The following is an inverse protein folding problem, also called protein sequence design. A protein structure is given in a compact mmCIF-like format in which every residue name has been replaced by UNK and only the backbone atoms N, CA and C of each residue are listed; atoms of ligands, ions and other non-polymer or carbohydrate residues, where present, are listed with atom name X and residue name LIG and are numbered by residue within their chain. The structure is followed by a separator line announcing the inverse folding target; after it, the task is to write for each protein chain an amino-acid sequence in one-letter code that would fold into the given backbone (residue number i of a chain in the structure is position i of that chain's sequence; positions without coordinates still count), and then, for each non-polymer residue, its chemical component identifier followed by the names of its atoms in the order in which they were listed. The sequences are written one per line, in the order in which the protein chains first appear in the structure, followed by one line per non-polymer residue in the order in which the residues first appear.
data_IF_178099279896
#
_entry.id   IF_178099279896
#
_cell.length_a   1.000
_cell.length_b   1.000
_cell.length_c   1.000
_cell.angle_alpha   90.00
_cell.angle_beta   90.00
_cell.angle_gamma   90.00
#
_symmetry.space_group_name_H-M   'P 1'
#
loop_
_entity.id
_entity.type
_entity.pdbx_description
1 polymer ?
#
# COMPACT_ATOMS: atom_id res chain seq x y z
N UNK A 1 -21.24 -13.75 0.86
CA UNK A 1 -20.87 -13.06 -0.99
C UNK A 1 -19.39 -13.86 -0.89
N UNK A 2 -19.79 -14.14 -2.60
CA UNK A 2 -18.45 -14.56 -2.78
C UNK A 2 -17.69 -13.02 -3.20
N UNK A 3 -16.52 -12.31 -1.83
CA UNK A 3 -16.09 -11.55 -2.44
C UNK A 3 -15.07 -11.81 -3.40
N UNK A 4 -14.59 -10.48 -4.40
CA UNK A 4 -13.42 -10.39 -5.26
C UNK A 4 -11.88 -11.05 -4.50
N UNK A 5 -11.14 -10.46 -5.71
CA UNK A 5 -9.74 -10.83 -5.57
C UNK A 5 -9.65 -9.02 -5.07
N UNK A 6 -10.32 -8.36 -5.15
CA UNK A 6 -10.03 -6.78 -5.10
C UNK A 6 -9.43 -6.42 -3.88
N UNK A 7 -8.87 -6.08 -3.51
CA UNK A 7 -8.65 -5.68 -1.73
C UNK A 7 -8.23 -3.91 -1.93
N UNK A 8 -8.68 -3.26 -0.40
CA UNK A 8 -8.18 -1.90 -0.40
C UNK A 8 -7.39 -2.23 1.08
N UNK A 9 -6.60 -1.74 1.43
CA UNK A 9 -5.20 -1.88 2.09
C UNK A 9 -4.72 -0.21 3.05
N UNK A 10 -5.55 0.39 3.87
CA UNK A 10 -5.51 1.64 4.27
C UNK A 10 -5.72 1.89 6.07
N UNK A 11 -5.96 0.31 6.62
CA UNK A 11 -5.79 0.80 8.18
C UNK A 11 -4.22 0.25 8.30
N UNK A 12 -3.39 1.13 8.61
CA UNK A 12 -2.40 0.99 9.55
C UNK A 12 -2.44 1.17 11.20
N UNK A 13 -1.99 -0.12 11.72
CA UNK A 13 -1.92 -0.56 13.08
C UNK A 13 -0.90 0.17 13.83
N UNK A 14 0.32 0.82 13.14
CA UNK A 14 1.59 1.65 13.25
C UNK A 14 0.98 2.69 13.65
N UNK A 15 0.14 3.62 13.11
CA UNK A 15 -0.52 5.00 13.96
C UNK A 15 -1.24 4.29 15.39
N UNK A 16 -1.84 3.61 15.61
CA UNK A 16 -2.80 3.14 16.60
C UNK A 16 -1.71 2.81 17.92
N UNK A 17 -0.53 2.76 17.97
CA UNK A 17 -0.11 2.21 19.05
C UNK A 17 1.74 2.79 19.42
N UNK A 18 2.18 1.81 20.49
CA UNK A 18 3.86 2.52 20.79
C UNK A 18 4.69 1.75 19.64
N UNK A 19 5.58 2.83 18.67
CA UNK A 19 5.87 2.00 17.40
C UNK A 19 7.75 2.30 18.52
N UNK A 20 8.68 1.23 17.86
CA UNK A 20 9.99 1.10 18.69
C UNK A 20 11.18 0.25 17.85
N UNK A 21 11.83 1.23 16.83
CA UNK A 21 13.04 0.26 15.96
C UNK A 21 14.06 -0.08 17.16
N UNK A 22 14.18 -1.35 16.95
CA UNK A 22 15.81 -1.90 17.41
C UNK A 22 16.80 -1.27 16.88
N UNK A 23 16.98 -0.25 15.96
CA UNK A 23 18.00 0.50 15.39
C UNK A 23 17.32 1.65 14.49
N UNK A 24 17.61 2.68 14.68
CA UNK A 24 17.12 3.70 14.05
C UNK A 24 18.34 4.93 13.77
N UNK A 25 18.44 5.79 12.65
CA UNK A 25 18.72 6.90 12.52
C UNK A 25 18.13 8.22 13.06
N UNK A 26 18.87 8.89 13.86
CA UNK A 26 17.96 10.03 14.61
C UNK A 26 17.68 11.07 13.25
N UNK A 27 18.22 11.16 11.95
CA UNK A 27 18.05 12.10 11.00
C UNK A 27 16.46 10.78 10.37
N UNK A 28 16.66 9.94 10.34
CA UNK A 28 15.53 8.91 10.00
C UNK A 28 14.66 8.07 10.41
N UNK A 29 14.29 8.82 11.78
CA UNK A 29 13.23 7.84 12.74
C UNK A 29 12.44 6.42 12.27
N UNK A 30 11.93 5.50 12.92
CA UNK A 30 10.80 5.03 12.64
C UNK A 30 9.36 5.47 12.21
N UNK A 31 9.11 6.82 12.86
CA UNK A 31 7.87 7.55 12.41
C UNK A 31 7.69 8.13 10.93
N UNK A 32 8.75 7.82 10.82
CA UNK A 32 8.81 8.37 8.83
C UNK A 32 8.49 7.27 8.09
N UNK A 33 8.45 5.39 8.34
CA UNK A 33 7.76 4.64 8.06
C UNK A 33 6.52 4.43 8.01
N UNK A 34 5.38 5.85 8.97
CA UNK A 34 4.12 5.49 8.88
C UNK A 34 2.98 6.63 8.92
N UNK A 35 3.93 7.46 8.61
CA UNK A 35 3.41 9.00 8.27
C UNK A 35 2.61 9.01 6.79
N UNK A 36 2.82 7.97 5.90
CA UNK A 36 1.94 7.96 4.81
C UNK A 36 2.98 8.74 4.17
N UNK A 37 4.25 9.54 3.97
CA UNK A 37 5.00 10.49 3.36
C UNK A 37 5.80 9.62 2.35
N UNK A 38 6.44 9.81 1.52
CA UNK A 38 7.07 9.01 0.24
C UNK A 38 8.48 10.55 -0.01
N UNK A 39 8.15 11.47 0.74
CA UNK A 39 9.59 12.24 0.67
C UNK A 39 10.56 11.90 1.62
N UNK A 40 10.45 11.05 2.54
CA UNK A 40 11.34 10.79 3.78
C UNK A 40 11.19 9.15 4.29
N UNK A 41 11.96 9.17 4.84
CA UNK A 41 12.07 7.64 5.38
C UNK A 41 12.48 7.03 6.34
N UNK A 42 12.18 5.86 6.74
CA UNK A 42 13.28 5.25 8.02
C UNK A 42 14.21 4.54 7.24
N UNK A 43 15.40 4.91 8.07
CA UNK A 43 16.35 4.13 8.00
C UNK A 43 17.37 3.60 9.66
N UNK A 44 17.81 2.39 9.41
CA UNK A 44 18.61 2.22 10.57
C UNK A 44 19.99 2.54 10.98
N UNK A 45 20.12 2.51 12.16
CA UNK A 45 21.79 3.33 12.31
C UNK A 45 22.85 2.27 11.91
N UNK A 46 22.32 0.55 12.14
CA UNK A 46 23.42 0.13 11.47
C UNK A 46 22.76 -1.12 10.43
N UNK A 47 23.50 -2.26 9.55
CA UNK A 47 23.00 -2.94 8.91
C UNK A 47 22.56 -4.30 9.77
N UNK A 48 21.96 -5.20 9.00
CA UNK A 48 21.75 -6.70 9.82
C UNK A 48 20.11 -7.01 9.79
N UNK A 49 19.52 -7.82 11.14
CA UNK A 49 18.39 -7.44 11.13
C UNK A 49 17.19 -6.63 12.29
N UNK A 50 16.17 -5.68 11.96
CA UNK A 50 16.18 -4.62 12.54
C UNK A 50 14.55 -5.12 12.76
N UNK A 51 14.04 -4.91 14.09
CA UNK A 51 13.27 -5.40 14.11
C UNK A 51 12.38 -3.86 14.66
N UNK A 52 10.83 -3.58 14.30
CA UNK A 52 9.99 -2.74 14.54
C UNK A 52 8.87 -3.02 15.25
N UNK A 53 8.86 -3.17 16.95
CA UNK A 53 8.21 -3.75 17.15
C UNK A 53 6.82 -2.51 18.10
N UNK A 54 5.77 -2.98 17.26
CA UNK A 54 4.39 -2.36 17.80
C UNK A 54 3.87 -3.02 18.92
N UNK A 55 3.22 -2.06 20.19
CA UNK A 55 2.53 -2.51 21.01
C UNK A 55 1.12 -1.67 21.33
N UNK A 56 0.22 -2.60 21.30
CA UNK A 56 -1.04 -1.80 21.19
C UNK A 56 -1.69 -1.41 22.72
N UNK A 57 -2.75 -1.18 23.05
CA UNK A 57 -3.12 -0.66 24.55
C UNK A 57 -4.09 -1.64 24.33
N UNK A 58 -5.06 -2.42 23.34
CA UNK A 58 -5.81 -3.43 23.43
C UNK A 58 -6.04 -4.52 21.94
N UNK A 59 -6.39 -5.63 21.60
CA UNK A 59 -5.39 -6.33 20.94
C UNK A 59 -6.37 -6.36 19.78
N UNK A 60 -5.56 -6.04 18.16
CA UNK A 60 -6.70 -5.92 17.46
C UNK A 60 -6.02 -6.76 16.32
N UNK A 61 -6.50 -6.60 15.52
CA UNK A 61 -6.38 -7.94 13.90
C UNK A 61 -5.90 -7.37 12.88
N UNK A 62 -4.86 -7.94 12.32
CA UNK A 62 -4.21 -7.83 10.78
C UNK A 62 -4.49 -8.99 10.14
N UNK A 63 -4.64 -8.59 8.63
CA UNK A 63 -4.60 -9.86 7.23
C UNK A 63 -4.05 -9.66 6.34
N UNK A 64 -3.36 -8.06 6.17
CA UNK A 64 -2.81 -8.26 5.19
C UNK A 64 -1.21 -6.65 5.71
N UNK A 65 -0.09 -6.80 4.94
CA UNK A 65 0.90 -6.18 5.15
C UNK A 65 1.76 -5.99 3.70
N UNK A 66 1.64 -4.23 3.83
CA UNK A 66 2.08 -3.52 2.69
C UNK A 66 3.14 -2.87 2.78
N UNK A 67 4.08 -2.69 2.08
CA UNK A 67 5.44 -1.29 1.74
C UNK A 67 5.88 -0.84 0.61
N UNK A 68 6.24 0.16 0.87
CA UNK A 68 6.43 1.34 -0.81
C UNK A 68 7.99 1.66 -0.23
N UNK A 69 8.43 2.72 -1.29
CA UNK A 69 9.32 3.52 -1.43
C UNK A 69 10.77 2.82 -0.53
N UNK A 70 11.10 1.61 -0.88
CA UNK A 70 12.16 0.66 -0.07
C UNK A 70 13.38 0.58 -0.95
N UNK A 71 14.73 0.64 -0.66
CA UNK A 71 15.95 -0.27 -1.42
C UNK A 71 16.02 -1.31 -1.40
N UNK A 72 15.53 -2.52 -0.08
CA UNK A 72 15.50 -3.51 -0.28
C UNK A 72 15.86 -4.60 -1.46
N UNK A 73 15.51 -4.37 -2.41
CA UNK A 73 15.69 -5.34 -3.69
C UNK A 73 17.00 -5.15 -4.04
N UNK A 74 18.03 -3.53 -3.95
CA UNK A 74 19.26 -3.46 -3.97
C UNK A 74 21.00 -3.93 -3.19
N UNK A 75 19.40 -4.79 -1.97
CA UNK A 75 20.80 -4.60 -0.80
C UNK A 75 20.36 -6.09 -0.66
N UNK A 76 19.84 -6.72 -0.92
CA UNK A 76 19.46 -8.32 -0.97
C UNK A 76 18.45 -8.21 0.24
N UNK A 77 17.67 -7.66 0.94
CA UNK A 77 17.18 -7.19 2.06
C UNK A 77 15.50 -8.39 1.73
N UNK A 78 15.09 -8.72 3.14
CA UNK A 78 14.19 -9.45 3.25
C UNK A 78 12.82 -8.93 4.57
N UNK A 79 11.64 -9.10 4.16
CA UNK A 79 10.74 -8.36 5.12
C UNK A 79 9.77 -9.50 5.21
N UNK A 80 9.59 -9.35 6.73
CA UNK A 80 8.40 -10.05 6.76
C UNK A 80 7.64 -9.47 8.57
N UNK A 81 6.18 -10.19 8.79
CA UNK A 81 5.44 -9.32 9.86
C UNK A 81 5.46 -11.21 10.61
N UNK A 82 5.19 -10.13 12.15
CA UNK A 82 5.45 -11.32 13.37
C UNK A 82 3.78 -10.80 14.06
N UNK A 83 3.58 -11.86 14.58
CA UNK A 83 2.64 -11.23 16.04
C UNK A 83 3.69 -12.07 17.11
N UNK A 84 2.84 -11.35 18.35
CA UNK A 84 2.79 -12.31 19.89
C UNK A 84 1.94 -13.43 19.79
N UNK A 85 1.95 -14.40 19.72
CA UNK A 85 0.91 -15.63 20.27
C UNK A 85 0.52 -15.65 21.84
N UNK A 86 1.21 -15.05 22.67
CA UNK A 86 0.92 -15.04 24.44
C UNK A 86 2.43 -15.51 24.57
N UNK A 87 2.95 -16.61 23.93
CA UNK A 87 4.61 -17.06 23.85
C UNK A 87 5.63 -17.01 23.20
N UNK A 88 5.55 -16.96 22.23
CA UNK A 88 6.80 -16.83 21.14
C UNK A 88 6.37 -15.76 19.83
N UNK A 89 7.01 -15.36 19.35
CA UNK A 89 6.60 -14.59 18.01
C UNK A 89 6.58 -15.04 16.77
N UNK A 90 5.36 -15.37 16.18
CA UNK A 90 5.19 -16.11 14.85
C UNK A 90 5.11 -15.43 13.91
N UNK A 91 5.45 -16.27 12.43
CA UNK A 91 5.95 -15.35 11.61
C UNK A 91 3.93 -15.51 10.79
N UNK A 92 3.78 -13.95 10.50
CA UNK A 92 1.92 -14.34 9.54
C UNK A 92 2.41 -14.95 8.33
N UNK A 93 3.56 -14.40 7.32
CA UNK A 93 3.85 -15.09 6.25
C UNK A 93 4.88 -15.64 5.96
N UNK A 94 5.66 -16.21 5.01
CA UNK A 94 7.14 -16.32 4.73
C UNK A 94 7.75 -15.12 4.40
N UNK A 95 9.14 -14.78 4.48
CA UNK A 95 9.78 -13.31 4.20
C UNK A 95 9.84 -12.97 2.74
N UNK A 96 9.72 -11.89 2.69
CA UNK A 96 9.21 -11.25 1.10
C UNK A 96 10.96 -11.25 0.93
N UNK A 97 11.25 -11.35 -0.11
CA UNK A 97 12.59 -10.68 -0.76
C UNK A 97 11.98 -10.15 -2.04
N UNK A 98 12.03 -8.73 -2.11
CA UNK A 98 11.55 -7.98 -3.10
C UNK A 98 12.67 -7.68 -4.28
N UNK A 99 11.77 -7.77 -5.07
CA UNK A 99 12.79 -7.86 -6.88
C UNK A 99 13.21 -6.21 -7.31
N UNK A 100 12.61 -5.84 -7.11
CA UNK A 100 12.07 -3.88 -6.84
C UNK A 100 11.62 -3.34 -5.93
N UNK A 101 11.36 -2.43 -6.49
CA UNK A 101 10.59 -1.05 -5.37
C UNK A 101 9.41 -0.75 -5.48
N UNK A 102 8.46 -1.47 -6.13
CA UNK A 102 7.11 -1.54 -6.93
C UNK A 102 6.10 -1.60 -5.14
N UNK A 103 5.11 -1.25 -4.84
CA UNK A 103 4.22 -1.36 -4.14
C UNK A 103 4.07 -3.15 -3.59
N UNK A 104 4.58 -3.15 -2.44
CA UNK A 104 4.26 -4.91 -2.13
C UNK A 104 2.77 -4.74 -1.63
N UNK A 105 1.89 -5.87 -1.53
CA UNK A 105 1.01 -5.84 -0.70
C UNK A 105 1.06 -7.55 -0.43
N UNK A 106 1.17 -8.16 0.61
CA UNK A 106 1.04 -9.19 1.33
C UNK A 106 -0.15 -9.84 1.78
N UNK A 107 -1.39 -10.77 1.60
CA UNK A 107 -2.53 -11.19 2.59
C UNK A 107 -1.75 -12.54 3.55
N UNK A 108 -2.46 -12.26 4.17
CA UNK A 108 -2.04 -13.93 5.32
C UNK A 108 -3.74 -14.20 5.84
N UNK A 109 -3.77 -14.95 6.58
CA UNK A 109 -4.55 -15.48 7.88
C UNK A 109 -4.89 -14.84 8.90
N UNK A 110 -5.88 -14.41 9.14
CA UNK A 110 -5.88 -12.62 9.84
C UNK A 110 -5.69 -13.49 11.69
N UNK A 111 -4.75 -12.51 11.83
CA UNK A 111 -4.03 -12.67 13.50
C UNK A 111 -4.17 -11.60 14.23
N UNK A 112 -4.74 -12.09 15.87
CA UNK A 112 -5.32 -10.84 16.35
C UNK A 112 -4.03 -10.69 17.42
N UNK A 113 -3.73 -9.78 17.99
CA UNK A 113 -2.67 -9.02 18.85
C UNK A 113 -2.77 -7.82 19.66
N UNK A 114 -1.80 -8.09 20.88
CA UNK A 114 -1.64 -6.30 21.31
C UNK A 114 -0.01 -6.15 20.88
N UNK A 115 0.99 -7.39 20.29
CA UNK A 115 2.22 -7.06 19.89
C UNK A 115 2.04 -7.37 18.61
N UNK A 116 2.88 -6.64 18.08
CA UNK A 116 3.17 -6.61 16.32
C UNK A 116 4.65 -6.54 16.09
N UNK A 117 5.45 -7.41 15.25
CA UNK A 117 6.91 -6.93 14.84
C UNK A 117 6.79 -6.86 13.26
N UNK A 118 7.38 -5.92 12.55
CA UNK A 118 8.55 -5.87 11.38
C UNK A 118 9.64 -6.22 11.46
N UNK A 119 9.97 -7.58 10.71
CA UNK A 119 11.27 -7.91 10.99
C UNK A 119 11.83 -7.81 9.30
N UNK A 120 13.20 -6.91 9.44
CA UNK A 120 13.82 -6.74 8.58
C UNK A 120 15.27 -6.91 8.43
N UNK A 121 15.32 -7.94 7.03
CA UNK A 121 17.33 -8.36 7.25
C UNK A 121 17.87 -7.82 6.26
N UNK A 122 18.60 -7.41 6.30
CA UNK A 122 19.43 -6.82 5.36
C UNK A 122 21.32 -6.98 5.51
N UNK A 123 21.86 -6.58 4.46
CA UNK A 123 23.14 -6.93 4.77
C UNK A 123 24.10 -5.84 4.75
N UNK A 124 23.58 -4.57 4.35
CA UNK A 124 23.42 -3.36 4.59
C UNK A 124 22.78 -2.05 5.16
N UNK A 125 22.60 -0.87 5.19
CA UNK A 125 21.74 0.14 5.73
C UNK A 125 20.77 0.08 4.15
N UNK A 126 19.13 0.44 4.74
CA UNK A 126 18.49 0.10 3.66
C UNK A 126 17.71 1.29 4.54
N UNK A 127 17.00 1.44 3.19
CA UNK A 127 15.86 2.79 3.87
C UNK A 127 14.40 2.46 3.28
N UNK A 128 13.27 2.53 4.10
CA UNK A 128 11.69 2.55 3.28
C UNK A 128 11.11 3.78 4.00
N UNK A 129 10.05 4.24 3.36
CA UNK A 129 9.48 5.07 2.84
C UNK A 129 7.66 4.90 3.95
N UNK A 130 7.43 3.88 3.79
CA UNK A 130 6.49 3.36 3.56
C UNK A 130 6.21 1.79 3.85
N UNK A 131 5.49 1.42 5.21
CA UNK A 131 5.04 0.49 5.97
C UNK A 131 3.79 0.34 6.77
N UNK A 132 2.58 -0.49 5.76
CA UNK A 132 1.02 -0.40 6.07
C UNK A 132 0.52 -1.64 6.67
N UNK A 133 0.21 -2.02 7.97
CA UNK A 133 -0.63 -3.67 8.36
C UNK A 133 -1.96 -2.98 8.79
N UNK A 134 -2.83 -4.06 8.93
CA UNK A 134 -4.26 -3.98 9.08
C UNK A 134 -4.95 -4.87 8.84
N UNK A 135 -6.40 -4.51 8.75
CA UNK A 135 -7.66 -5.28 8.26
C UNK A 135 -7.86 -5.05 7.13
N UNK A 136 -7.88 -5.64 6.07
CA UNK A 136 -7.61 -5.26 4.63
C UNK A 136 -9.62 -5.46 4.44
N UNK A 137 -9.54 -4.43 3.37
CA UNK A 137 -11.44 -4.32 2.72
C UNK A 137 -11.62 -5.10 1.41
N UNK A 138 -12.16 -5.81 1.85
CA UNK A 138 -12.54 -6.53 0.33
C UNK A 138 -13.57 -6.44 -0.61
N UNK A 139 -13.34 -5.77 -1.93
CA UNK A 139 -14.28 -5.49 -2.50
C UNK A 139 -15.01 -6.36 -2.65
N UNK A 140 -16.77 -6.35 -2.75
CA UNK A 140 -17.24 -7.37 -3.10
C UNK A 140 -17.66 -7.68 -4.81
N UNK A 141 -17.07 -6.76 -5.38
CA UNK A 141 -16.86 -6.67 -6.99
C UNK A 141 -15.27 -6.40 -7.32
N UNK A 142 -14.68 -7.06 -8.43
CA UNK A 142 -13.58 -6.87 -8.74
C UNK A 142 -13.91 -5.54 -9.93
N UNK A 143 -13.02 -5.24 -10.39
CA UNK A 143 -12.64 -4.02 -11.57
C UNK A 143 -13.42 -4.52 -13.02
N UNK A 144 -14.00 -3.63 -13.47
CA UNK A 144 -14.83 -3.98 -14.09
C UNK A 144 -14.71 -4.23 -15.83
N UNK A 145 -15.39 -4.48 -16.42
CA UNK A 145 -14.60 -4.55 -18.23
C UNK A 145 -14.68 -3.06 -19.05
N UNK A 146 -13.30 -2.76 -19.18
CA UNK A 146 -12.51 -1.24 -20.20
C UNK A 146 -12.09 -0.64 -18.73
N UNK A 147 -11.96 -1.03 -17.59
CA UNK A 147 -11.05 -0.85 -16.53
C UNK A 147 -9.61 -0.90 -17.16
N UNK A 148 -8.80 -0.43 -16.52
CA UNK A 148 -7.53 0.01 -17.05
C UNK A 148 -6.74 -0.39 -15.65
N UNK A 149 -5.96 -1.61 -15.62
CA UNK A 149 -4.68 -2.02 -14.20
C UNK A 149 -3.53 -0.88 -14.03
N UNK A 150 -3.65 -0.66 -13.04
CA UNK A 150 -2.53 0.37 -12.48
C UNK A 150 -1.29 0.35 -13.18
N UNK A 151 -0.74 -0.93 -13.20
CA UNK A 151 0.24 -1.67 -14.12
C UNK A 151 0.74 -0.87 -16.00
N UNK A 152 -0.50 -1.22 -16.32
CA UNK A 152 -0.83 -0.25 -17.66
C UNK A 152 -1.37 1.03 -18.00
N UNK A 153 -1.42 2.00 -16.61
CA UNK A 153 -1.87 2.97 -16.63
C UNK A 153 -0.62 4.25 -16.53
N UNK A 154 0.53 4.28 -17.13
CA UNK A 154 1.68 4.92 -17.12
C UNK A 154 0.81 6.00 -17.66
N UNK A 155 1.44 7.40 -16.59
CA UNK A 155 1.25 8.36 -16.58
C UNK A 155 2.69 9.58 -16.47
N UNK A 156 3.16 9.11 -17.59
CA UNK A 156 4.55 9.96 -18.23
C UNK A 156 4.31 11.39 -18.50
N UNK A 157 4.95 12.12 -17.64
CA UNK A 157 5.07 13.60 -18.50
C UNK A 157 6.45 13.63 -19.21
N UNK A 158 6.21 14.42 -20.51
CA UNK A 158 7.70 14.35 -21.08
C UNK A 158 8.13 15.71 -22.06
N UNK A 159 8.66 15.58 -22.44
CA UNK A 159 9.50 17.48 -23.02
C UNK A 159 10.08 16.95 -24.15
N UNK A 160 9.42 17.04 -25.25
CA UNK A 160 10.51 16.62 -26.40
C UNK A 160 10.97 17.77 -27.24
N UNK A 161 12.45 17.93 -27.20
CA UNK A 161 12.89 18.91 -28.32
C UNK A 161 13.09 18.55 -29.64
N UNK A 162 13.10 19.77 -30.31
CA UNK A 162 12.68 19.61 -32.25
C UNK A 162 13.31 20.69 -32.35
N UNK A 163 14.08 20.19 -33.87
CA UNK A 163 14.95 21.74 -34.27
C UNK A 163 13.57 22.51 -34.83
N UNK A 164 14.16 23.62 -35.59
CA UNK A 164 13.81 24.39 -36.65
C UNK A 164 13.15 24.01 -37.91
N UNK A 165 13.42 22.64 -38.21
CA UNK A 165 13.21 21.84 -39.35
C UNK A 165 12.10 20.50 -38.96
N UNK A 166 11.58 20.93 -37.68
CA UNK A 166 10.92 19.73 -37.54
C UNK A 166 11.51 18.20 -37.35
N UNK A 167 12.96 17.93 -37.33
CA UNK A 167 13.36 17.05 -36.71
C UNK A 167 13.35 16.75 -34.91
N UNK A 168 13.23 15.40 -34.63
CA UNK A 168 12.67 14.68 -33.20
C UNK A 168 14.56 15.11 -32.87
N UNK A 169 15.23 15.73 -31.83
CA UNK A 169 16.10 16.42 -31.20
C UNK A 169 16.80 15.33 -30.08
N UNK A 170 15.10 14.81 -29.34
CA UNK A 170 15.45 14.40 -28.07
C UNK A 170 14.45 13.76 -27.19
N UNK A 171 14.16 13.47 -25.68
CA UNK A 171 12.97 13.82 -24.70
C UNK A 171 13.78 13.51 -23.90
N UNK A 172 13.05 14.00 -22.67
CA UNK A 172 12.92 14.17 -21.50
C UNK A 172 11.93 13.69 -20.26
N UNK A 173 12.04 12.88 -19.66
CA UNK A 173 10.82 12.58 -18.67
C UNK A 173 10.91 13.15 -17.93
N UNK A 174 10.02 14.23 -17.45
CA UNK A 174 9.84 15.09 -16.32
C UNK A 174 9.37 14.76 -15.08
N UNK A 175 8.17 13.24 -14.93
CA UNK A 175 7.74 12.83 -14.02
C UNK A 175 7.16 11.48 -14.85
N UNK A 176 6.95 10.51 -13.92
CA UNK A 176 6.53 8.97 -13.81
C UNK A 176 5.17 9.22 -12.58
N UNK A 177 4.29 8.09 -13.51
CA UNK A 177 3.35 7.94 -12.60
C UNK A 177 2.15 6.94 -12.91
N UNK A 178 1.40 6.78 -12.26
CA UNK A 178 0.40 5.82 -12.97
C UNK A 178 -0.60 6.21 -12.72
N UNK A 179 -2.10 7.00 -13.62
CA UNK A 179 -3.30 7.18 -13.34
C UNK A 179 -4.16 6.13 -13.99
N UNK A 180 -5.38 5.56 -13.15
CA UNK A 180 -5.85 4.44 -13.11
C UNK A 180 -7.18 5.12 -12.18
N UNK A 181 -8.12 3.62 -12.42
CA UNK A 181 -9.51 4.76 -11.25
C UNK A 181 -9.97 3.21 -9.90
N UNK A 182 -9.93 3.54 -9.03
CA UNK A 182 -10.84 2.71 -7.97
C UNK A 182 -12.65 2.30 -8.39
N UNK A 183 -13.01 1.17 -9.38
CA UNK A 183 -13.99 1.22 -9.78
C UNK A 183 -14.78 0.50 -8.30
N UNK A 184 -15.74 1.03 -8.05
CA UNK A 184 -16.95 -0.03 -7.50
C UNK A 184 -18.10 -0.30 -7.86
N UNK A 185 -18.67 -1.25 -8.30
CA UNK A 185 -19.79 -1.21 -8.92
C UNK A 185 -20.66 -2.14 -8.47
N UNK A 186 -21.67 -2.45 -8.55
CA UNK A 186 -23.04 -3.37 -7.96
C UNK A 186 -22.73 -3.88 -6.54
N UNK A 187 -21.93 -3.38 -5.99
CA UNK A 187 -21.74 -3.19 -4.32
C UNK A 187 -22.98 -3.00 -3.74
N UNK A 188 -23.26 -4.12 -2.31
CA UNK A 188 -24.69 -4.14 -2.04
C UNK A 188 -24.83 -2.31 -1.03
N UNK A 189 -25.89 -1.93 -0.94
CA UNK A 189 -26.03 -1.17 0.16
C UNK A 189 -25.49 -1.21 1.39
N UNK A 190 -25.98 -2.42 2.01
CA UNK A 190 -25.67 -2.91 3.46
C UNK A 190 -24.16 -2.90 3.49
N UNK A 191 -23.20 -3.62 2.28
CA UNK A 191 -21.40 -3.45 2.18
C UNK A 191 -21.33 -1.97 2.12
N UNK A 192 -21.80 -1.14 1.43
CA UNK A 192 -21.46 0.42 1.01
C UNK A 192 -21.75 1.50 2.54
N UNK A 193 -22.94 1.05 3.00
CA UNK A 193 -23.12 1.80 3.78
C UNK A 193 -21.94 1.43 5.65
N UNK A 194 -21.36 0.03 5.28
CA UNK A 194 -20.69 -0.39 6.73
C UNK A 194 -19.63 0.10 6.75
N UNK A 195 -18.82 -0.11 5.07
CA UNK A 195 -17.54 -0.19 5.23
C UNK A 195 -16.93 1.09 4.30
N UNK A 196 -17.38 2.00 3.61
CA UNK A 196 -17.46 2.25 2.16
C UNK A 196 -16.92 3.97 2.87
N UNK A 197 -17.70 4.43 3.67
CA UNK A 197 -17.75 5.65 4.21
C UNK A 197 -16.15 5.45 4.94
N UNK A 198 -15.89 4.82 6.03
CA UNK A 198 -15.13 4.74 6.79
C UNK A 198 -13.70 4.98 5.80
N UNK A 199 -13.39 4.02 4.69
CA UNK A 199 -12.62 4.12 3.33
C UNK A 199 -12.07 5.64 3.14
N UNK A 200 -13.58 5.77 2.85
CA UNK A 200 -13.64 7.43 1.65
C UNK A 200 -12.92 8.48 2.68
N UNK A 201 -13.30 8.33 4.09
CA UNK A 201 -12.87 9.44 5.35
C UNK A 201 -11.29 9.24 5.16
N UNK A 202 -10.84 8.23 5.31
CA UNK A 202 -9.25 7.73 5.46
C UNK A 202 -8.81 8.21 3.99
N UNK A 203 -9.04 8.09 3.07
CA UNK A 203 -9.24 8.21 1.47
C UNK A 203 -8.39 9.89 1.09
N UNK A 204 -9.30 10.67 1.75
CA UNK A 204 -9.59 12.29 1.94
C UNK A 204 -8.51 12.97 2.24
N UNK A 205 -7.76 12.23 3.30
CA UNK A 205 -6.73 12.80 3.94
C UNK A 205 -5.43 11.67 3.93
N UNK A 206 -5.40 10.48 3.36
CA UNK A 206 -4.44 10.13 3.57
C UNK A 206 -3.92 8.88 2.09
N UNK A 207 -2.98 8.45 1.85
CA UNK A 207 -2.88 7.57 0.60
C UNK A 207 -3.26 5.98 1.11
N UNK A 208 -3.47 4.88 0.24
CA UNK A 208 -3.68 3.49 0.58
C UNK A 208 -2.84 2.85 -0.20
N UNK A 209 -3.08 1.61 -0.14
CA UNK A 209 -2.76 0.42 -1.04
C UNK A 209 -3.91 -0.38 -1.59
N UNK A 210 -3.48 -0.58 -2.87
CA UNK A 210 -5.24 -0.92 -3.58
C UNK A 210 -4.56 -1.87 -4.24
N UNK A 211 -5.08 -3.29 -4.54
CA UNK A 211 -4.43 -4.57 -5.03
C UNK A 211 -6.00 -5.05 -5.74
N UNK A 212 -5.80 -5.10 -7.26
CA UNK A 212 -7.02 -5.15 -8.10
C UNK A 212 -7.58 -6.68 -8.07
N UNK A 213 -6.20 -7.70 -8.26
CA UNK A 213 -6.32 -9.00 -7.65
C UNK A 213 -5.47 -9.64 -6.97
N UNK A 214 -5.72 -9.71 -5.83
CA UNK A 214 -4.58 -10.75 -4.84
C UNK A 214 -4.67 -12.03 -5.21
N UNK A 215 -4.95 -12.86 -5.83
CA UNK A 215 -4.94 -14.18 -6.20
C UNK A 215 -4.49 -14.70 -7.73
N UNK A 216 -4.27 -13.67 -8.29
CA UNK A 216 -3.52 -13.75 -9.62
C UNK A 216 -2.14 -12.55 -10.08
N UNK A 217 -2.32 -11.43 -9.89
CA UNK A 217 -1.90 -10.39 -9.91
C UNK A 217 -1.43 -9.67 -8.75
N UNK A 218 -1.06 -10.24 -8.00
CA UNK A 218 -0.42 -9.71 -6.40
C UNK A 218 1.13 -8.35 -6.66
N UNK A 219 1.37 -8.39 -7.78
CA UNK A 219 2.43 -7.40 -8.55
C UNK A 219 1.76 -6.15 -9.12
N UNK A 220 0.33 -5.85 -9.21
CA UNK A 220 -0.28 -5.18 -9.95
C UNK A 220 -0.90 -3.84 -8.52
N UNK A 221 -0.18 -4.37 -7.99
CA UNK A 221 -0.12 -3.21 -6.62
C UNK A 221 0.41 -1.92 -6.74
N UNK A 222 -0.51 -1.09 -6.03
CA UNK A 222 -0.27 0.30 -6.24
C UNK A 222 -0.16 1.41 -4.69
N UNK A 223 0.61 2.00 -4.98
CA UNK A 223 0.53 2.65 -3.62
C UNK A 223 -0.54 4.09 -4.12
N UNK A 224 -1.69 4.52 -3.84
CA UNK A 224 -2.84 5.39 -4.34
C UNK A 224 -3.17 6.58 -3.75
N UNK A 225 -3.19 7.63 -4.23
CA UNK A 225 -3.93 8.38 -3.23
C UNK A 225 -5.19 9.33 -4.42
N UNK A 226 -5.93 10.31 -3.91
CA UNK A 226 -6.95 10.87 -5.38
C UNK A 226 -6.54 12.07 -5.37
N UNK A 227 -6.36 12.95 -6.54
CA UNK A 227 -5.96 13.92 -7.23
C UNK A 227 -6.88 14.96 -7.03
N UNK A 228 -8.44 14.75 -6.67
CA UNK A 228 -9.50 15.34 -6.69
C UNK A 228 -10.85 14.75 -5.91
N UNK A 229 -11.74 15.86 -5.50
CA UNK A 229 -12.70 15.25 -4.40
C UNK A 229 -13.40 13.72 -5.11
N UNK A 230 -13.31 12.60 -3.83
CA UNK A 230 -14.06 11.51 -3.88
C UNK A 230 -15.51 11.43 -4.26
N UNK A 231 -16.09 11.08 -5.70
CA UNK A 231 -16.91 11.01 -5.87
C UNK A 231 -18.44 10.31 -5.14
N UNK A 232 -19.08 10.95 -4.29
CA UNK A 232 -20.66 10.39 -3.98
C UNK A 232 -20.96 9.04 -4.35
N UNK A 233 -21.44 8.18 -3.54
CA UNK A 233 -21.57 6.79 -4.45
C UNK A 233 -23.45 7.00 -4.94
N UNK A 234 -23.88 6.49 -5.95
CA UNK A 234 -24.86 6.46 -6.43
C UNK A 234 -25.95 5.22 -6.12
N UNK A 235 -27.33 4.88 -6.14
CA UNK A 235 -27.78 3.62 -6.56
C UNK A 235 -27.24 3.48 -7.89
N UNK A 236 -26.67 2.28 -8.44
CA UNK A 236 -26.89 1.84 -10.00
C UNK A 236 -28.31 1.15 -10.22
N UNK A 237 -28.87 -0.23 -9.33
CA UNK A 237 -29.85 -0.72 -9.18
C UNK A 237 -30.32 -0.90 -7.70
N UNK A 238 -31.69 -1.67 -7.79
CA UNK A 238 -31.91 -1.61 -6.74
C UNK A 238 -31.30 -2.46 -5.43
N UNK A 239 -31.37 -1.77 -4.65
CA UNK A 239 -30.52 -2.73 -3.11
C UNK A 239 -28.96 -2.63 -3.56
N UNK A 240 -28.32 -1.77 -4.71
CA UNK A 240 -27.06 -1.90 -5.55
C UNK A 240 -26.35 0.03 -5.24
N UNK A 241 -25.13 0.14 -5.00
CA UNK A 241 -24.22 1.18 -5.51
C UNK A 241 -23.42 1.15 -6.24
N UNK A 242 -22.75 2.18 -7.07
CA UNK A 242 -21.85 2.40 -7.42
C UNK A 242 -20.79 3.77 -7.07
N UNK A 243 -19.64 3.66 -7.47
CA UNK A 243 -18.85 4.97 -7.82
C UNK A 243 -17.81 4.46 -8.45
N UNK A 244 -16.80 5.37 -8.88
CA UNK A 244 -15.84 5.61 -9.52
C UNK A 244 -14.83 6.56 -8.89
N UNK A 245 -13.44 6.05 -8.59
CA UNK A 245 -12.54 7.11 -7.89
C UNK A 245 -11.75 7.11 -9.18
N UNK A 246 -11.35 8.42 -9.46
CA UNK A 246 -9.79 8.25 -10.31
C UNK A 246 -8.49 8.18 -8.82
N UNK A 247 -7.28 7.38 -9.19
CA UNK A 247 -5.98 7.37 -8.56
C UNK A 247 -5.00 7.69 -9.13
N UNK A 248 -4.23 8.42 -8.67
CA UNK A 248 -2.91 8.52 -9.06
C UNK A 248 -1.77 7.31 -8.37
N UNK A 249 -1.23 6.91 -8.85
CA UNK A 249 0.05 6.06 -8.20
C UNK A 249 1.12 6.39 -8.31
N UNK A 250 2.18 5.92 -7.47
CA UNK A 250 3.67 5.70 -7.66
C UNK A 250 4.01 4.20 -8.36
N UNK A 251 4.89 4.92 -9.47
CA UNK A 251 5.51 3.29 -10.18
C UNK A 251 6.85 3.90 -10.24
N UNK A 252 8.12 3.19 -9.86
CA UNK A 252 9.15 3.13 -10.05
C UNK A 252 9.97 3.77 -11.61
#
# INVERSE_FOLDING_TARGET
MATSNARLCFENLLENGTVVASSEDAANPVANAYDWLTSDFFKPAASGTINIDLTLSGADSADYFAFYGHDLYAHGGTIKLQWWDGASWVDCFTAVTPTDGTPQVVTFASQTSTKWRVVITCTSVFSIAVISFGAQLPLEYGMYLGWTPPKFGRNTQLTNSQSDGGAFLGRSIIAKGVKSSLDVQYASDAWMRANWLTFVEHAEQKPFFFVPNIGTYPGDSVFAFTDADIPAPTQTHFGRMGTSIPILGMVE
#
